data_IF_714925867853
#
_entry.id   IF_714925867853
#
_cell.length_a   1.000
_cell.length_b   1.000
_cell.length_c   1.000
_cell.angle_alpha   90.00
_cell.angle_beta   90.00
_cell.angle_gamma   90.00
#
_symmetry.space_group_name_H-M   'P 1'
#
loop_
_entity.id
_entity.type
_entity.pdbx_description
1 polymer ?
#
# COMPACT_ATOMS: atom_id res chain seq x y z
N UNK A 1 -13.24 -20.50 17.16
CA UNK A 1 -11.69 -20.07 16.72
C UNK A 1 -12.31 -19.41 15.66
N UNK A 2 -11.90 -18.19 14.83
CA UNK A 2 -11.85 -17.69 13.92
C UNK A 2 -13.18 -16.63 13.69
N UNK A 3 -12.62 -15.78 14.13
CA UNK A 3 -13.77 -14.29 14.21
C UNK A 3 -12.62 -12.92 14.34
N UNK A 4 -11.94 -12.97 13.31
CA UNK A 4 -10.81 -11.95 12.76
C UNK A 4 -12.04 -10.69 12.36
N UNK A 5 -12.65 -10.30 12.93
CA UNK A 5 -13.91 -9.33 11.69
C UNK A 5 -12.48 -7.95 11.36
N UNK A 6 -12.24 -8.26 10.10
CA UNK A 6 -13.17 -6.98 8.86
C UNK A 6 -12.63 -5.46 10.00
N UNK A 7 -11.44 -5.38 10.49
CA UNK A 7 -11.44 -3.83 10.94
C UNK A 7 -11.02 -3.55 10.29
N UNK A 8 -12.50 -2.68 8.99
CA UNK A 8 -12.29 -0.86 8.65
C UNK A 8 -11.55 -0.86 7.58
N UNK A 9 -11.53 -1.51 6.41
CA UNK A 9 -10.67 -0.62 5.28
C UNK A 9 -11.53 0.84 5.25
N UNK A 10 -11.28 1.74 5.90
CA UNK A 10 -11.34 3.15 6.07
C UNK A 10 -11.04 3.61 4.56
N UNK A 11 -11.68 4.38 4.00
CA UNK A 11 -10.83 5.15 2.56
C UNK A 11 -9.63 6.15 3.04
N UNK A 12 -8.66 5.01 3.33
CA UNK A 12 -7.55 5.78 3.06
C UNK A 12 -6.68 6.39 1.89
N UNK A 13 -8.06 6.29 0.97
CA UNK A 13 -7.28 6.94 -0.43
C UNK A 13 -7.41 8.64 -0.38
N UNK A 14 -7.39 9.12 0.56
CA UNK A 14 -7.40 10.43 1.12
C UNK A 14 -6.01 10.68 1.90
N UNK A 15 -5.65 9.55 2.70
CA UNK A 15 -4.55 9.79 3.86
C UNK A 15 -3.18 10.22 3.22
N UNK A 16 -2.91 11.44 3.74
CA UNK A 16 -1.18 11.48 2.72
C UNK A 16 -0.22 10.19 3.64
N UNK A 17 1.09 10.30 2.71
CA UNK A 17 1.62 9.48 2.99
C UNK A 17 2.58 9.35 4.01
N UNK A 18 2.98 10.85 4.62
CA UNK A 18 2.92 11.22 5.79
C UNK A 18 2.10 11.00 6.90
N UNK A 19 0.73 10.76 6.96
CA UNK A 19 0.23 10.33 8.24
C UNK A 19 0.10 8.65 8.60
N UNK A 20 -0.05 8.00 7.48
CA UNK A 20 0.42 6.47 7.01
C UNK A 20 1.22 6.18 7.94
N UNK A 21 2.47 6.85 8.14
CA UNK A 21 3.86 6.65 8.46
C UNK A 21 3.75 7.01 10.00
N UNK A 22 3.14 8.47 10.59
CA UNK A 22 2.88 8.46 11.80
C UNK A 22 2.37 7.22 12.62
N UNK A 23 1.66 6.33 11.98
CA UNK A 23 0.54 5.79 12.05
C UNK A 23 1.31 4.27 12.86
N UNK A 24 2.76 4.07 12.98
CA UNK A 24 3.49 2.84 12.88
C UNK A 24 2.63 2.18 11.50
N UNK A 25 2.33 1.86 11.33
CA UNK A 25 1.60 1.36 9.94
C UNK A 25 2.45 0.87 8.61
N UNK A 26 1.85 -0.65 7.69
CA UNK A 26 2.74 -0.62 6.77
C UNK A 26 1.91 -0.71 5.62
N UNK A 27 2.77 0.35 4.60
CA UNK A 27 2.50 0.32 3.37
C UNK A 27 1.95 -0.74 2.43
N UNK A 28 0.80 -0.75 1.76
CA UNK A 28 0.66 -2.16 1.16
C UNK A 28 -0.20 -1.99 -0.36
N UNK A 29 0.41 -2.42 -1.08
CA UNK A 29 -0.04 -2.12 -2.74
C UNK A 29 -0.42 -3.62 -2.53
N UNK A 30 -2.06 -3.62 -3.80
CA UNK A 30 -2.73 -4.80 -4.03
C UNK A 30 -3.47 -4.58 -5.05
N UNK A 31 -2.74 -5.44 -6.09
CA UNK A 31 -3.44 -5.51 -7.15
C UNK A 31 -4.96 -6.41 -7.60
N UNK A 32 -5.69 -5.75 -8.47
CA UNK A 32 -6.89 -6.76 -9.39
C UNK A 32 -6.68 -8.37 -9.10
N UNK A 33 -5.02 -8.75 -9.56
CA UNK A 33 -4.56 -9.56 -9.57
C UNK A 33 -4.18 -10.52 -8.63
N UNK A 34 -4.72 -10.44 -7.29
CA UNK A 34 -4.67 -10.97 -6.12
C UNK A 34 -3.18 -10.63 -5.99
N UNK A 35 -2.08 -10.33 -6.42
CA UNK A 35 -0.71 -10.23 -5.50
C UNK A 35 -1.16 -9.33 -5.21
N UNK A 36 -0.10 -9.30 -3.77
CA UNK A 36 0.06 -7.86 -2.63
C UNK A 36 1.50 -8.09 -2.39
N UNK A 37 2.16 -6.40 -2.23
CA UNK A 37 3.12 -6.25 -1.74
C UNK A 37 3.62 -5.02 -0.51
N UNK A 38 4.18 -5.41 0.38
CA UNK A 38 4.61 -4.31 1.15
C UNK A 38 5.61 -3.28 0.25
N UNK A 39 5.26 -1.96 0.52
CA UNK A 39 5.77 -0.75 -0.26
C UNK A 39 7.13 -0.48 0.94
N UNK A 40 7.83 -0.04 0.44
CA UNK A 40 8.57 0.82 1.64
C UNK A 40 8.20 2.31 0.60
N UNK A 41 7.94 3.43 1.60
CA UNK A 41 7.74 4.47 1.65
C UNK A 41 9.10 5.28 1.44
N UNK A 42 10.09 5.14 1.90
CA UNK A 42 11.59 5.76 1.96
C UNK A 42 12.00 6.11 0.49
N UNK A 43 11.57 5.91 -0.22
CA UNK A 43 12.19 6.29 -1.76
C UNK A 43 11.12 7.74 -1.71
N UNK A 44 9.46 7.30 -1.62
CA UNK A 44 9.10 8.93 -2.15
C UNK A 44 8.60 9.79 -1.16
N UNK A 45 9.28 9.60 0.03
CA UNK A 45 10.00 10.30 1.25
C UNK A 45 11.51 11.23 0.97
N UNK A 46 11.93 10.48 0.09
CA UNK A 46 13.49 10.66 -0.20
C UNK A 46 13.01 11.85 -1.85
N UNK A 47 11.81 11.68 -2.53
CA UNK A 47 11.85 12.15 -3.35
C UNK A 47 11.15 13.48 -3.21
N UNK A 48 10.22 14.23 -2.02
CA UNK A 48 9.47 15.05 -1.24
C UNK A 48 8.21 14.51 -1.46
N UNK A 49 7.47 13.69 -1.66
CA UNK A 49 6.69 13.00 -2.03
C UNK A 49 5.91 12.79 -1.09
N UNK A 50 6.53 13.37 0.15
CA UNK A 50 5.34 13.30 1.40
C UNK A 50 4.07 13.90 1.65
N UNK A 51 3.44 14.29 1.19
CA UNK A 51 2.62 15.40 1.31
C UNK A 51 1.49 15.06 -0.06
N UNK A 52 1.86 13.78 -0.79
CA UNK A 52 0.99 13.35 -1.70
C UNK A 52 0.15 12.65 -1.21
N UNK A 53 -1.56 12.76 -1.86
CA UNK A 53 -2.31 11.56 -1.35
C UNK A 53 -1.58 10.35 -2.26
N UNK A 54 -2.14 8.95 -1.29
CA UNK A 54 -2.04 7.52 -1.61
C UNK A 54 -2.44 7.11 -2.96
N UNK A 55 -3.98 7.65 -3.63
CA UNK A 55 -4.09 7.68 -4.96
C UNK A 55 -2.93 8.20 -6.05
N UNK A 56 -2.11 9.27 -5.95
CA UNK A 56 -1.74 9.69 -6.52
C UNK A 56 -0.26 9.31 -7.14
N UNK A 57 -0.06 8.24 -5.82
CA UNK A 57 1.57 7.30 -5.58
C UNK A 57 1.18 5.78 -6.33
N UNK A 58 -0.49 5.83 -6.68
CA UNK A 58 -1.09 4.17 -6.85
C UNK A 58 -0.73 3.99 -8.16
N UNK A 59 -0.41 4.96 -9.28
CA UNK A 59 -0.21 5.03 -10.19
C UNK A 59 1.61 4.91 -10.61
N UNK A 60 2.09 4.89 -9.52
CA UNK A 60 3.43 4.76 -10.04
C UNK A 60 4.09 3.33 -9.06
N UNK A 61 2.86 2.20 -9.36
CA UNK A 61 3.32 1.28 -8.91
C UNK A 61 2.73 0.13 -10.29
N UNK A 62 3.76 -0.92 -10.29
CA UNK A 62 3.43 -1.82 -11.61
C UNK A 62 3.56 -3.33 -11.11
N UNK A 63 2.65 -3.96 -10.86
CA UNK A 63 2.61 -5.56 -10.93
C UNK A 63 3.16 -6.40 -12.70
N UNK A 64 3.93 -7.54 -11.56
CA UNK A 64 4.20 -8.40 -12.49
C UNK A 64 3.48 -9.19 -13.40
N UNK A 65 1.81 -8.57 -13.03
CA UNK A 65 0.73 -9.45 -13.88
C UNK A 65 0.44 -8.14 -15.00
N UNK A 66 1.38 -7.48 -15.13
CA UNK A 66 1.09 -6.12 -16.39
C UNK A 66 0.52 -4.85 -15.78
N UNK A 67 -0.61 -5.09 -14.85
CA UNK A 67 -1.04 -3.71 -14.33
C UNK A 67 -0.51 -2.77 -13.99
N UNK A 68 -0.57 -1.80 -14.26
CA UNK A 68 0.23 -0.48 -14.54
C UNK A 68 -0.79 0.71 -13.36
N UNK A 69 -1.23 -0.23 -12.48
CA UNK A 69 -1.70 0.64 -11.21
C UNK A 69 -1.79 -0.36 -10.16
N UNK A 70 -1.70 -0.10 -9.02
CA UNK A 70 -1.89 -0.96 -7.72
C UNK A 70 -2.42 -0.10 -6.70
N UNK A 71 -3.66 -0.77 -5.99
CA UNK A 71 -4.31 -0.02 -4.69
C UNK A 71 -3.76 0.40 -3.76
N UNK A 72 -3.18 1.22 -2.67
CA UNK A 72 -2.61 1.34 -1.77
C UNK A 72 -3.08 1.30 -0.74
N UNK A 73 -3.07 0.71 0.24
CA UNK A 73 -3.52 0.11 1.80
C UNK A 73 -2.69 0.73 2.90
N UNK A 74 -3.08 0.82 3.95
CA UNK A 74 -2.26 1.42 5.10
C UNK A 74 -2.71 0.18 6.01
N UNK A 75 -1.77 -1.02 6.21
CA UNK A 75 -2.56 -2.20 7.14
C UNK A 75 -1.54 -1.88 8.75
N UNK A 76 -1.86 -2.25 9.49
CA UNK A 76 -1.42 -2.20 11.01
C UNK A 76 0.17 -2.95 10.81
N UNK A 77 1.38 -2.88 11.74
CA UNK A 77 2.24 -3.85 11.83
C UNK A 77 2.38 -5.64 11.79
N UNK A 78 1.25 -6.27 12.46
CA UNK A 78 0.71 -6.87 12.52
C UNK A 78 -0.65 -7.55 11.44
N UNK A 79 -0.85 -6.98 10.69
CA UNK A 79 -1.70 -7.60 9.46
C UNK A 79 -0.97 -8.27 8.60
N UNK A 80 -1.24 -9.74 8.74
CA UNK A 80 -0.72 -10.41 7.85
C UNK A 80 -1.26 -10.70 6.38
N UNK A 81 -0.38 -10.52 5.10
CA UNK A 81 -0.86 -10.76 3.79
C UNK A 81 -1.86 -11.31 3.71
N UNK A 82 -2.79 -11.45 3.11
CA UNK A 82 -3.84 -11.86 2.80
C UNK A 82 -4.28 -12.57 1.41
N UNK A 83 -2.72 -12.84 0.85
CA UNK A 83 -2.76 -13.02 -0.26
C UNK A 83 -1.31 -13.21 -0.96
N UNK A 84 -0.31 -14.09 -2.09
CA UNK A 84 0.96 -14.21 -2.37
C UNK A 84 1.71 -12.41 -2.19
N UNK A 85 2.80 -12.67 -1.33
CA UNK A 85 3.37 -11.29 -1.56
C UNK A 85 4.50 -11.46 -2.50
N UNK A 86 4.66 -10.47 -3.01
CA UNK A 86 5.50 -9.93 -3.91
C UNK A 86 4.90 -9.46 -5.41
N UNK A 87 5.36 -9.37 -6.50
CA UNK A 87 5.19 -9.18 -7.69
C UNK A 87 4.55 -7.75 -7.96
N UNK A 88 4.85 -7.12 -7.32
CA UNK A 88 4.54 -5.69 -6.93
C UNK A 88 5.60 -4.68 -6.60
N UNK A 89 6.08 -3.95 -7.05
CA UNK A 89 6.91 -2.71 -7.33
C UNK A 89 7.20 -1.35 -7.47
N UNK A 90 7.70 -0.29 -7.43
CA UNK A 90 7.80 0.97 -7.82
C UNK A 90 8.73 1.06 -8.18
N UNK A 91 7.81 1.97 -9.98
CA UNK A 91 8.64 2.32 -10.85
C UNK A 91 9.07 3.79 -10.54
N UNK A 92 10.28 4.42 -11.17
CA UNK A 92 10.80 5.80 -11.21
C UNK A 92 10.30 6.43 -12.00
#
# INVERSE_FOLDING_TARGET
MADAQRIATRPFAQARLHQALLARSSLWAVCRCGQEAQIDPANWLGQGLRRQPLGALETRLRCQCGARQARLEIRGLSEAPAGPTGGIHVFR
#
